data_IF_258166969878
#
_entry.id   IF_258166969878
#
_cell.length_a   1.000
_cell.length_b   1.000
_cell.length_c   1.000
_cell.angle_alpha   90.00
_cell.angle_beta   90.00
_cell.angle_gamma   90.00
#
_symmetry.space_group_name_H-M   'P 1'
#
loop_
_entity.id
_entity.type
_entity.pdbx_description
1 polymer ?
#
# COMPACT_ATOMS: atom_id res chain seq x y z
N UNK A 1 22.03 -19.23 -33.32
CA UNK A 1 22.18 -18.15 -32.65
C UNK A 1 21.39 -18.09 -31.72
N UNK A 2 21.22 -18.33 -30.57
CA UNK A 2 20.57 -18.13 -29.14
C UNK A 2 21.47 -16.79 -28.95
N UNK A 3 20.49 -15.40 -28.72
CA UNK A 3 20.26 -14.44 -28.15
C UNK A 3 20.55 -14.66 -26.22
N UNK A 4 21.38 -15.71 -25.80
CA UNK A 4 21.76 -15.22 -23.77
C UNK A 4 21.60 -13.52 -24.47
N UNK A 5 19.95 -12.81 -23.50
CA UNK A 5 19.72 -11.64 -23.09
C UNK A 5 20.05 -12.50 -21.85
N UNK A 6 21.78 -11.25 -21.86
CA UNK A 6 21.86 -10.71 -20.75
C UNK A 6 21.21 -9.81 -19.98
N UNK A 7 20.66 -10.40 -18.84
CA UNK A 7 20.03 -9.45 -17.63
C UNK A 7 20.92 -8.47 -17.41
N UNK A 8 20.66 -7.26 -17.91
CA UNK A 8 21.29 -5.77 -17.45
C UNK A 8 21.19 -5.78 -16.33
N UNK A 9 22.08 -5.89 -15.62
CA UNK A 9 21.99 -5.41 -13.88
C UNK A 9 21.74 -4.18 -13.68
N UNK A 10 20.64 -3.36 -12.78
CA UNK A 10 20.41 -2.13 -12.60
C UNK A 10 21.90 -1.63 -12.66
N UNK A 11 22.22 -0.15 -12.99
CA UNK A 11 23.42 0.08 -12.74
C UNK A 11 23.30 0.70 -11.05
N UNK A 12 25.28 0.50 -10.56
CA UNK A 12 24.92 1.02 -9.06
C UNK A 12 24.31 2.16 -8.64
N UNK A 13 23.86 2.16 -7.64
CA UNK A 13 22.90 3.13 -7.06
C UNK A 13 21.51 3.48 -7.64
N UNK A 14 21.07 2.68 -8.91
CA UNK A 14 19.98 2.80 -9.57
C UNK A 14 18.51 2.79 -8.69
N UNK A 15 19.04 1.58 -7.66
CA UNK A 15 17.90 1.13 -7.04
C UNK A 15 17.80 2.17 -5.67
N UNK A 16 18.65 2.78 -5.06
CA UNK A 16 18.43 3.93 -4.27
C UNK A 16 17.90 5.47 -5.01
N UNK A 17 18.34 5.68 -5.84
CA UNK A 17 17.55 6.64 -6.91
C UNK A 17 16.37 6.01 -7.08
N UNK A 18 15.70 4.90 -7.29
CA UNK A 18 14.66 4.88 -7.52
C UNK A 18 13.20 5.07 -6.25
N UNK A 19 14.39 4.02 -5.20
CA UNK A 19 13.69 4.99 -4.46
C UNK A 19 13.73 6.18 -3.67
N UNK A 20 14.33 6.85 -4.01
CA UNK A 20 14.00 8.12 -3.79
C UNK A 20 13.17 8.93 -4.40
N UNK A 21 13.28 8.76 -6.21
CA UNK A 21 12.10 8.90 -6.70
C UNK A 21 10.88 8.52 -6.29
N UNK A 22 10.59 7.29 -5.29
CA UNK A 22 9.15 7.09 -5.55
C UNK A 22 9.29 7.39 -4.32
N UNK A 23 9.65 8.09 -3.22
CA UNK A 23 9.11 9.23 -2.09
C UNK A 23 8.65 10.08 -2.51
N UNK A 24 9.25 10.78 -3.13
CA UNK A 24 8.99 12.44 -4.19
C UNK A 24 7.84 11.69 -4.57
N UNK A 25 7.22 10.92 -5.70
CA UNK A 25 6.21 10.60 -5.98
C UNK A 25 4.95 9.99 -4.96
N UNK A 26 5.21 9.57 -3.88
CA UNK A 26 4.40 8.91 -2.73
C UNK A 26 4.01 10.52 -1.95
N UNK A 27 4.85 11.20 -1.64
CA UNK A 27 4.26 12.31 -1.59
C UNK A 27 3.40 13.59 -1.84
N UNK A 28 3.89 13.36 -3.84
CA UNK A 28 2.67 14.01 -4.77
C UNK A 28 1.72 13.42 -4.68
N UNK A 29 1.09 12.11 -4.35
CA UNK A 29 -0.08 11.94 -3.61
C UNK A 29 -0.88 12.23 -2.23
N UNK A 30 -0.23 12.34 -1.64
CA UNK A 30 -1.08 12.02 -0.36
C UNK A 30 -0.78 14.05 0.13
N UNK A 31 0.29 14.56 0.57
CA UNK A 31 0.58 15.63 0.58
C UNK A 31 0.09 16.73 0.30
N UNK A 32 -1.51 17.00 -1.23
CA UNK A 32 -2.41 17.53 -1.39
C UNK A 32 -3.37 18.01 -0.02
N UNK A 33 -3.62 16.34 0.09
CA UNK A 33 -4.17 16.12 1.60
C UNK A 33 -3.79 16.50 2.66
N UNK A 34 -2.43 16.86 3.00
CA UNK A 34 -1.97 18.03 4.04
C UNK A 34 -2.25 18.97 4.08
N UNK A 35 -1.98 19.69 3.42
CA UNK A 35 -2.04 20.75 2.38
C UNK A 35 -3.67 21.30 2.58
N UNK A 36 -4.24 20.34 2.20
CA UNK A 36 -5.97 20.52 2.53
C UNK A 36 -6.78 20.81 3.96
N UNK A 37 -5.71 19.73 4.76
CA UNK A 37 -6.35 19.74 5.99
C UNK A 37 -5.58 21.02 6.92
N UNK A 38 -4.38 21.61 6.58
CA UNK A 38 -3.90 22.69 6.79
C UNK A 38 -4.61 23.99 6.70
N UNK A 39 -5.26 23.80 5.63
CA UNK A 39 -6.24 25.04 5.30
C UNK A 39 -7.72 25.08 5.65
N UNK A 40 -8.59 23.74 5.16
CA UNK A 40 -9.75 23.44 5.04
C UNK A 40 -10.26 23.16 6.79
N UNK A 41 -9.84 22.30 7.68
CA UNK A 41 -9.88 22.49 8.97
C UNK A 41 -9.66 23.76 9.54
N UNK A 42 -8.87 24.61 9.54
CA UNK A 42 -8.93 25.80 10.13
C UNK A 42 -9.75 26.60 9.84
N UNK A 43 -10.17 26.46 8.91
CA UNK A 43 -11.27 27.86 7.82
C UNK A 43 -12.57 27.18 8.36
N UNK A 44 -12.91 26.14 8.28
CA UNK A 44 -14.43 25.75 8.96
C UNK A 44 -14.00 26.19 10.49
N UNK A 45 -13.10 25.51 10.92
CA UNK A 45 -13.11 26.28 12.76
C UNK A 45 -13.17 27.76 12.82
N UNK A 46 -12.95 28.53 11.83
CA UNK A 46 -12.70 30.08 12.30
C UNK A 46 -14.33 30.50 11.75
N UNK A 47 -14.88 29.63 10.72
CA UNK A 47 -16.09 30.25 10.24
C UNK A 47 -17.24 29.58 11.21
N UNK A 48 -16.58 28.67 11.74
CA UNK A 48 -18.16 28.05 13.47
C UNK A 48 -18.89 29.02 13.90
N UNK A 49 -18.39 30.09 14.51
CA UNK A 49 -19.25 31.26 14.95
C UNK A 49 -19.84 31.90 14.43
N UNK A 50 -19.92 32.45 13.41
CA UNK A 50 -20.68 32.86 12.23
C UNK A 50 -22.05 32.25 11.58
N UNK A 51 -21.34 30.39 11.61
CA UNK A 51 -22.34 29.55 10.83
C UNK A 51 -23.30 29.09 11.94
N UNK A 52 -23.22 29.13 13.37
CA UNK A 52 -24.11 28.88 14.20
C UNK A 52 -24.96 30.04 15.04
N UNK A 53 -24.28 31.37 14.98
CA UNK A 53 -25.74 32.23 14.83
C UNK A 53 -26.60 32.10 13.78
N UNK A 54 -25.83 31.80 12.62
CA UNK A 54 -26.92 31.97 11.05
C UNK A 54 -27.87 30.36 11.27
N UNK A 55 -27.20 29.39 11.70
CA UNK A 55 -28.27 28.42 12.30
C UNK A 55 -29.50 28.89 13.19
N UNK A 56 -29.32 29.46 14.05
CA UNK A 56 -30.08 30.04 15.18
C UNK A 56 -30.55 30.96 14.82
N UNK A 57 -30.22 31.96 13.71
CA UNK A 57 -30.78 32.83 13.07
C UNK A 57 -31.95 32.20 12.02
N UNK A 58 -31.93 30.99 11.35
CA UNK A 58 -32.08 30.09 10.83
C UNK A 58 -33.62 29.38 11.57
N UNK A 59 -33.85 29.71 12.85
CA UNK A 59 -34.69 29.36 13.53
C UNK A 59 -34.31 27.39 13.99
N UNK A 60 -33.27 27.18 13.79
CA UNK A 60 -33.05 25.88 14.49
C UNK A 60 -32.76 25.92 15.86
N UNK A 61 -33.40 24.49 16.77
CA UNK A 61 -33.09 24.32 18.20
C UNK A 61 -31.79 24.30 18.36
N UNK A 62 -31.08 24.75 19.50
CA UNK A 62 -29.50 24.38 19.81
C UNK A 62 -28.98 23.26 19.53
N UNK A 63 -29.59 22.43 20.02
CA UNK A 63 -28.62 21.04 19.82
C UNK A 63 -28.45 21.00 18.46
N UNK A 64 -29.69 21.32 17.12
CA UNK A 64 -29.22 21.07 15.64
C UNK A 64 -28.48 22.07 14.97
N UNK A 65 -28.32 22.77 16.15
CA UNK A 65 -27.65 24.43 15.30
C UNK A 65 -26.25 24.03 15.98
N UNK A 66 -25.92 23.57 17.29
CA UNK A 66 -24.74 22.96 17.49
C UNK A 66 -23.73 21.54 16.54
N UNK A 67 -25.04 20.87 16.55
CA UNK A 67 -24.87 19.47 15.55
C UNK A 67 -24.55 19.86 14.01
N UNK A 68 -25.53 20.83 13.42
CA UNK A 68 -24.80 21.37 12.17
C UNK A 68 -23.42 22.14 11.96
N UNK A 69 -23.07 23.09 12.90
CA UNK A 69 -21.93 23.21 13.14
C UNK A 69 -20.74 22.95 13.19
N UNK A 70 -21.15 21.98 14.05
CA UNK A 70 -19.86 20.95 14.46
C UNK A 70 -19.51 20.19 13.33
N UNK A 71 -20.87 19.89 12.92
CA UNK A 71 -20.45 18.61 11.34
C UNK A 71 -19.84 19.56 10.05
N UNK A 72 -19.38 20.91 10.31
CA UNK A 72 -18.62 21.38 9.61
C UNK A 72 -17.08 21.10 9.64
N UNK A 73 -16.91 21.23 10.94
CA UNK A 73 -15.39 21.09 11.58
C UNK A 73 -14.50 19.46 11.37
N UNK A 74 -15.75 18.94 11.01
CA UNK A 74 -15.89 17.47 11.92
C UNK A 74 -15.79 16.59 9.88
N UNK A 75 -16.57 17.25 9.64
CA UNK A 75 -16.84 16.92 7.89
C UNK A 75 -15.28 17.21 7.63
N UNK A 76 -14.77 18.25 7.29
CA UNK A 76 -13.84 18.71 6.98
C UNK A 76 -12.80 18.21 7.27
N UNK A 77 -12.58 17.43 8.44
CA UNK A 77 -11.23 16.60 8.95
C UNK A 77 -11.82 15.20 8.35
N UNK A 78 -12.63 14.77 8.36
CA UNK A 78 -12.99 13.49 7.33
C UNK A 78 -12.93 13.35 6.43
N UNK A 79 -13.39 14.31 5.73
CA UNK A 79 -13.24 14.37 4.17
C UNK A 79 -11.52 14.81 4.04
N UNK A 80 -10.67 15.18 4.62
CA UNK A 80 -8.95 15.33 4.46
C UNK A 80 -8.41 13.87 5.23
N UNK A 81 -8.88 13.11 6.29
CA UNK A 81 -8.40 12.28 6.63
C UNK A 81 -8.87 10.81 6.07
N UNK A 82 -10.14 10.31 5.63
CA UNK A 82 -10.40 9.58 4.62
C UNK A 82 -9.75 9.60 3.02
N UNK A 83 -9.75 10.81 2.75
CA UNK A 83 -9.34 10.94 0.81
C UNK A 83 -7.68 10.77 1.27
N UNK A 84 -6.50 11.39 2.11
CA UNK A 84 -5.44 10.60 2.58
C UNK A 84 -5.06 9.41 2.91
N UNK A 85 -6.05 8.74 3.76
CA UNK A 85 -5.72 7.29 4.05
C UNK A 85 -5.84 6.40 2.92
N UNK A 86 -7.21 6.33 1.92
CA UNK A 86 -7.47 5.69 0.69
C UNK A 86 -6.56 6.18 -0.04
N UNK A 87 -5.98 7.34 -0.35
CA UNK A 87 -5.24 7.46 -1.49
C UNK A 87 -4.13 6.48 -0.79
N UNK A 88 -3.73 6.32 0.34
CA UNK A 88 -1.72 5.98 0.66
C UNK A 88 -2.42 4.48 0.85
N UNK A 89 -3.29 3.66 0.67
CA UNK A 89 -3.75 2.73 0.80
C UNK A 89 -4.08 1.93 -0.52
N UNK A 90 -4.61 2.71 -1.06
CA UNK A 90 -4.83 2.26 -2.98
C UNK A 90 -3.94 2.59 -3.74
N UNK A 91 -2.77 3.51 -2.99
CA UNK A 91 -1.49 3.93 -4.27
C UNK A 91 -0.35 3.51 -3.90
N UNK A 92 0.02 4.23 -2.48
CA UNK A 92 1.06 4.27 -2.25
C UNK A 92 1.77 2.89 -1.47
N UNK A 93 0.79 2.29 -0.81
CA UNK A 93 0.94 1.23 0.14
C UNK A 93 1.14 0.00 -0.84
N UNK A 94 0.43 -0.80 -1.57
CA UNK A 94 0.68 -1.86 -2.72
C UNK A 94 1.82 -1.76 -3.30
N UNK A 95 2.05 -0.57 -4.04
CA UNK A 95 3.53 -0.51 -4.54
C UNK A 95 4.52 -1.00 -3.67
N UNK A 96 4.39 -0.33 -2.01
CA UNK A 96 5.15 -0.82 -1.33
C UNK A 96 5.47 -1.94 -0.75
N UNK A 97 3.90 -2.64 -0.65
CA UNK A 97 3.89 -4.09 -0.63
C UNK A 97 4.70 -4.85 -1.41
N UNK A 98 4.17 -4.37 -2.65
CA UNK A 98 4.77 -5.53 -4.11
C UNK A 98 6.32 -5.62 -3.93
N UNK A 99 7.21 -4.50 -3.68
CA UNK A 99 8.28 -4.56 -3.54
C UNK A 99 8.83 -5.37 -2.53
N UNK A 100 8.24 -5.35 -1.05
CA UNK A 100 8.60 -6.11 -0.50
C UNK A 100 8.60 -7.44 -0.26
N UNK A 101 7.28 -7.84 -1.26
CA UNK A 101 6.85 -9.33 -1.70
C UNK A 101 8.39 -9.78 -2.80
N UNK A 102 8.43 -9.02 -3.53
CA UNK A 102 9.81 -9.04 -4.91
C UNK A 102 10.65 -9.37 -3.75
N UNK A 103 11.01 -8.86 -2.63
CA UNK A 103 12.30 -9.03 -1.86
C UNK A 103 12.58 -10.56 -1.17
N UNK A 104 10.94 -10.21 -0.82
CA UNK A 104 10.78 -11.55 0.12
C UNK A 104 10.77 -13.14 -1.05
N UNK A 105 10.40 -12.96 -2.11
CA UNK A 105 10.95 -14.06 -3.35
C UNK A 105 11.87 -14.43 -3.00
N UNK A 106 12.47 -13.35 -3.25
CA UNK A 106 14.32 -13.10 -3.85
C UNK A 106 15.15 -13.78 -2.54
N UNK A 107 14.65 -13.49 -1.49
CA UNK A 107 15.50 -14.29 -0.55
C UNK A 107 15.08 -15.45 0.08
N UNK A 108 14.25 -16.06 -0.30
CA UNK A 108 13.87 -17.25 -0.53
C UNK A 108 14.74 -18.44 -1.49
N UNK A 109 14.78 -17.35 -2.55
CA UNK A 109 15.23 -17.92 -3.62
C UNK A 109 17.13 -18.36 -3.54
N UNK A 110 17.69 -16.98 -2.90
CA UNK A 110 18.98 -16.12 -2.60
C UNK A 110 19.29 -17.66 -1.30
N UNK A 111 18.45 -17.87 -0.15
CA UNK A 111 18.59 -18.90 0.31
C UNK A 111 18.47 -20.52 0.11
N UNK A 112 17.59 -20.67 -0.62
CA UNK A 112 17.66 -22.03 -1.45
C UNK A 112 19.39 -21.98 -2.14
N UNK A 113 19.38 -21.14 -3.28
CA UNK A 113 20.55 -21.28 -3.90
C UNK A 113 21.95 -21.31 -2.86
N UNK A 114 22.09 -20.64 -1.58
CA UNK A 114 23.10 -21.05 -0.75
C UNK A 114 23.54 -22.27 -0.78
N UNK A 115 21.97 -23.20 -0.12
CA UNK A 115 22.24 -24.63 0.62
C UNK A 115 22.58 -25.93 -0.93
N UNK A 116 22.34 -25.45 -1.96
CA UNK A 116 21.73 -26.44 -3.26
C UNK A 116 22.69 -26.76 -4.16
N UNK A 117 22.96 -24.69 -4.23
CA UNK A 117 23.54 -24.35 -5.77
C UNK A 117 24.44 -23.05 -5.44
N UNK A 118 25.52 -23.23 -4.36
CA UNK A 118 26.26 -21.86 -4.34
C UNK A 118 26.78 -21.18 -5.47
N UNK A 119 27.15 -22.10 -6.35
CA UNK A 119 28.24 -21.93 -7.81
C UNK A 119 26.81 -20.82 -8.87
N UNK A 120 25.48 -20.57 -8.24
CA UNK A 120 24.50 -19.79 -9.16
C UNK A 120 24.39 -18.54 -8.02
N UNK A 121 24.62 -18.11 -7.11
CA UNK A 121 24.32 -17.18 -5.77
C UNK A 121 24.64 -16.20 -6.80
N UNK A 122 25.65 -15.87 -7.47
CA UNK A 122 25.80 -14.39 -7.99
C UNK A 122 24.60 -14.17 -8.88
N UNK A 123 24.31 -15.05 -9.37
CA UNK A 123 23.27 -14.96 -10.51
C UNK A 123 21.60 -14.96 -10.18
N UNK A 124 21.48 -15.38 -9.44
CA UNK A 124 20.27 -15.02 -7.89
C UNK A 124 20.33 -13.80 -7.52
N UNK A 125 21.67 -13.50 -6.84
CA UNK A 125 21.56 -11.91 -6.20
C UNK A 125 21.03 -11.22 -7.94
N UNK A 126 21.97 -10.96 -8.47
CA UNK A 126 21.80 -9.99 -9.84
C UNK A 126 20.25 -10.60 -10.30
N UNK A 127 19.34 -11.69 -10.41
CA UNK A 127 18.16 -11.68 -10.42
C UNK A 127 17.73 -10.82 -9.62
N UNK A 128 16.80 -11.06 -8.34
CA UNK A 128 16.47 -10.59 -7.35
C UNK A 128 16.86 -8.66 -7.63
N UNK A 129 18.48 -8.25 -7.17
CA UNK A 129 18.15 -7.09 -7.65
C UNK A 129 17.39 -6.32 -9.16
N UNK A 130 17.50 -6.93 -9.73
CA UNK A 130 17.05 -6.42 -10.86
C UNK A 130 15.41 -6.76 -10.80
N UNK A 131 14.66 -7.72 -10.50
CA UNK A 131 12.86 -7.97 -10.12
C UNK A 131 13.33 -6.50 -9.15
N UNK A 132 13.60 -6.55 -8.13
CA UNK A 132 13.37 -5.15 -7.18
C UNK A 132 13.72 -3.79 -7.54
N UNK A 133 14.31 -3.56 -8.88
CA UNK A 133 14.53 -2.60 -9.47
C UNK A 133 13.31 -2.59 -10.65
N UNK A 134 12.92 -3.59 -10.93
CA UNK A 134 11.61 -3.34 -11.65
C UNK A 134 10.33 -3.01 -10.55
N UNK A 135 9.86 -4.15 -9.64
CA UNK A 135 9.19 -3.48 -8.98
C UNK A 135 9.31 -2.22 -8.19
N UNK A 136 10.63 -1.51 -8.25
CA UNK A 136 10.28 -0.25 -7.99
C UNK A 136 10.01 0.56 -9.05
N UNK A 137 10.07 0.38 -10.16
CA UNK A 137 9.29 1.57 -11.40
C UNK A 137 8.56 1.27 -11.55
N UNK A 138 7.42 0.26 -11.27
CA UNK A 138 6.15 0.37 -11.02
C UNK A 138 5.60 1.60 -10.67
N UNK A 139 3.96 1.85 -11.51
CA UNK A 139 3.30 2.50 -10.99
C UNK A 139 3.04 2.74 -9.34
N UNK A 140 2.43 3.30 -8.86
CA UNK A 140 1.44 3.80 -7.49
C UNK A 140 0.16 2.80 -8.46
N UNK A 141 -0.32 2.44 -7.03
CA UNK A 141 -2.20 1.86 -7.41
C UNK A 141 -1.74 0.31 -7.05
N UNK A 142 -2.52 -0.35 -7.31
CA UNK A 142 -3.36 -1.89 -6.88
C UNK A 142 -1.86 -2.91 -8.08
N UNK A 143 -1.48 -3.74 -7.48
CA UNK A 143 -0.39 -4.20 -8.21
C UNK A 143 -0.76 -5.85 -7.71
N UNK A 144 -1.11 -6.88 -8.71
CA UNK A 144 -0.40 -8.15 -8.57
C UNK A 144 0.53 -9.16 -7.72
N UNK A 145 0.15 -9.88 -6.96
CA UNK A 145 1.56 -10.33 -6.15
C UNK A 145 2.81 -11.02 -7.31
N UNK A 146 3.99 -10.72 -7.01
CA UNK A 146 4.59 -11.64 -7.68
C UNK A 146 4.72 -12.71 -7.98
N UNK A 147 5.08 -13.41 -9.18
CA UNK A 147 5.18 -14.41 -9.41
C UNK A 147 6.57 -15.92 -8.61
N UNK A 148 5.43 -16.59 -8.14
CA UNK A 148 6.29 -17.65 -7.40
C UNK A 148 5.97 -18.95 -8.04
N UNK A 149 7.41 -19.67 -8.08
CA UNK A 149 7.59 -20.92 -8.36
C UNK A 149 7.31 -22.06 -7.56
N UNK A 150 7.33 -21.84 -6.27
CA UNK A 150 7.66 -22.76 -4.90
C UNK A 150 6.40 -22.48 -4.31
N UNK A 151 5.69 -23.75 -3.38
CA UNK A 151 5.09 -23.32 -2.03
C UNK A 151 6.01 -22.41 -1.13
N UNK A 152 6.95 -22.55 -0.87
CA UNK A 152 8.17 -21.33 0.04
C UNK A 152 8.08 -20.13 -0.51
N UNK A 153 8.30 -19.94 -1.79
CA UNK A 153 7.42 -18.39 -2.21
C UNK A 153 6.57 -17.87 -1.94
N UNK A 154 5.29 -19.02 -2.32
CA UNK A 154 4.29 -18.37 -2.14
C UNK A 154 4.17 -18.09 -0.65
N UNK A 155 4.37 -19.19 0.92
CA UNK A 155 4.14 -18.83 1.87
C UNK A 155 4.90 -17.59 2.20
N UNK A 156 6.18 -16.91 1.58
CA UNK A 156 7.08 -16.29 1.73
C UNK A 156 5.89 -14.74 1.15
N UNK A 157 5.00 -14.64 -0.06
CA UNK A 157 4.38 -13.53 -0.23
C UNK A 157 3.03 -13.37 0.71
N UNK A 158 2.80 -14.66 1.04
CA UNK A 158 1.39 -14.69 1.94
C UNK A 158 2.07 -13.85 3.21
N UNK A 159 2.90 -14.06 3.91
CA UNK A 159 3.56 -13.91 5.56
C UNK A 159 3.74 -12.46 4.74
N UNK A 160 4.05 -11.73 3.86
CA UNK A 160 3.85 -10.63 3.93
C UNK A 160 2.78 -9.39 3.51
N UNK A 161 2.01 -9.99 2.67
CA UNK A 161 0.70 -9.96 2.47
C UNK A 161 -0.51 -10.21 4.05
N UNK A 162 -0.11 -10.44 5.08
CA UNK A 162 -0.62 -10.83 6.02
C UNK A 162 -0.32 -9.61 6.85
N UNK A 163 1.30 -9.41 6.60
CA UNK A 163 1.86 -8.23 7.63
C UNK A 163 1.76 -6.66 7.31
N UNK A 164 1.41 -6.89 6.08
CA UNK A 164 0.92 -5.86 5.10
C UNK A 164 -0.43 -5.28 5.43
N UNK A 165 -1.40 -6.29 5.90
CA UNK A 165 -2.81 -6.23 5.82
C UNK A 165 -2.86 -5.75 7.20
N UNK A 166 -2.37 -6.53 8.43
CA UNK A 166 -1.70 -5.64 9.78
C UNK A 166 -1.56 -4.72 9.99
N UNK A 167 -0.48 -4.44 9.64
CA UNK A 167 0.82 -3.14 10.07
C UNK A 167 0.68 -1.98 9.12
N UNK A 168 -0.14 -2.00 8.26
CA UNK A 168 -0.64 -0.97 7.65
C UNK A 168 -2.22 -0.54 7.00
N UNK A 169 -2.53 -1.69 6.37
CA UNK A 169 -4.08 -1.24 5.92
C UNK A 169 -5.14 -1.56 7.48
N UNK A 170 -4.81 -2.52 7.43
CA UNK A 170 -6.14 -2.79 9.10
C UNK A 170 -5.66 -1.65 10.00
N UNK A 171 -4.50 -0.89 10.30
CA UNK A 171 -4.25 0.39 11.41
C UNK A 171 -4.74 1.62 10.94
N UNK A 172 -4.09 1.71 9.85
CA UNK A 172 -4.77 2.99 9.12
C UNK A 172 -6.21 3.09 8.84
N UNK A 173 -6.44 2.38 8.34
CA UNK A 173 -8.43 2.02 8.47
C UNK A 173 -8.90 2.58 9.60
N UNK A 174 -7.94 1.57 10.85
CA UNK A 174 -8.81 1.90 12.55
C UNK A 174 -9.03 3.31 12.64
N UNK A 175 -7.47 4.37 12.09
CA UNK A 175 -7.42 5.89 12.74
C UNK A 175 -8.53 6.28 12.27
N UNK A 176 -9.06 5.92 11.04
CA UNK A 176 -10.18 6.91 10.30
C UNK A 176 -11.43 6.85 11.33
N UNK A 177 -11.33 5.93 12.97
CA UNK A 177 -12.08 6.27 13.82
C UNK A 177 -12.25 7.58 14.01
N UNK A 178 -10.83 8.08 14.37
CA UNK A 178 -10.84 9.77 15.14
C UNK A 178 -11.76 10.70 14.54
N UNK A 179 -11.65 10.45 13.27
CA UNK A 179 -12.54 11.69 12.36
C UNK A 179 -14.04 11.42 12.18
N UNK A 180 -14.31 9.99 11.60
CA UNK A 180 -15.56 9.40 11.31
C UNK A 180 -16.85 9.47 12.16
N UNK A 181 -16.13 8.55 13.87
CA UNK A 181 -16.89 9.13 14.87
C UNK A 181 -17.72 10.26 15.34
N UNK A 182 -16.88 11.15 15.09
CA UNK A 182 -17.31 12.64 15.67
C UNK A 182 -18.61 12.88 14.43
N UNK A 183 -17.89 12.51 13.34
CA UNK A 183 -18.45 13.49 12.13
C UNK A 183 -20.05 13.20 11.76
N UNK A 184 -20.15 11.47 11.88
CA UNK A 184 -21.66 11.05 12.12
C UNK A 184 -21.94 10.84 13.48
N UNK A 185 -21.37 11.21 14.39
CA UNK A 185 -22.35 12.09 15.48
C UNK A 185 -23.04 13.22 15.54
N UNK A 186 -22.34 13.91 14.80
CA UNK A 186 -22.23 15.48 14.98
C UNK A 186 -23.24 15.80 13.64
N UNK A 187 -23.09 15.74 12.28
CA UNK A 187 -24.08 15.16 10.92
C UNK A 187 -25.34 14.67 11.67
N UNK A 188 -25.52 13.50 12.54
CA UNK A 188 -26.68 13.09 12.67
C UNK A 188 -27.44 14.04 14.09
N UNK A 189 -26.61 14.68 14.79
CA UNK A 189 -27.58 15.20 15.92
C UNK A 189 -28.49 16.62 14.95
N UNK A 190 -27.10 16.83 14.10
CA UNK A 190 -27.62 18.57 13.27
C UNK A 190 -28.94 18.19 12.48
N UNK A 191 -28.66 16.87 11.90
CA UNK A 191 -30.15 16.78 10.94
C UNK A 191 -30.89 16.43 12.02
N UNK A 192 -31.12 15.35 12.59
CA UNK A 192 -32.29 14.76 13.90
C UNK A 192 -32.81 15.62 14.91
N UNK A 193 -31.72 16.26 15.93
CA UNK A 193 -31.44 16.55 16.68
C UNK A 193 -31.72 15.95 18.04
N UNK A 194 -31.91 14.34 17.84
CA UNK A 194 -32.03 13.49 19.07
C UNK A 194 -30.64 13.08 19.08
N UNK A 195 -30.27 13.02 19.91
CA UNK A 195 -28.81 12.18 20.64
C UNK A 195 -28.47 11.03 20.71
N UNK A 196 -29.97 10.28 21.20
CA UNK A 196 -29.56 8.91 21.13
C UNK A 196 -29.55 8.46 19.38
N UNK A 197 -30.07 9.14 18.70
CA UNK A 197 -29.91 8.89 17.00
C UNK A 197 -28.23 8.95 16.90
N UNK A 198 -28.06 10.49 17.33
CA UNK A 198 -26.38 10.35 16.97
C UNK A 198 -25.59 9.40 18.05
N UNK A 199 -25.82 8.92 18.92
CA UNK A 199 -25.12 7.38 19.44
C UNK A 199 -25.48 6.29 18.54
N UNK A 200 -26.11 6.19 18.26
CA UNK A 200 -26.85 5.43 17.43
C UNK A 200 -25.77 5.42 16.01
N UNK A 201 -25.57 6.30 15.52
CA UNK A 201 -24.79 6.23 14.18
C UNK A 201 -23.29 5.99 14.59
N UNK A 202 -22.55 7.02 15.95
CA UNK A 202 -21.65 6.56 16.35
C UNK A 202 -21.21 5.16 16.09
N UNK A 203 -22.53 4.15 16.89
CA UNK A 203 -21.99 2.87 16.96
C UNK A 203 -21.52 2.11 15.61
N UNK A 204 -22.26 2.91 14.31
CA UNK A 204 -22.31 2.26 13.06
C UNK A 204 -21.60 2.49 12.11
N UNK A 205 -20.55 3.60 12.86
CA UNK A 205 -19.94 4.12 12.16
C UNK A 205 -18.13 3.46 13.35
N UNK A 206 -18.42 2.90 14.22
CA UNK A 206 -17.08 2.19 14.44
C UNK A 206 -17.24 0.48 14.33
N UNK A 207 -18.27 0.37 14.30
CA UNK A 207 -18.87 -1.48 13.47
C UNK A 207 -18.23 -1.08 12.10
N UNK A 208 -18.67 -0.26 11.54
CA UNK A 208 -18.11 0.20 9.78
C UNK A 208 -16.66 0.54 9.82
N UNK A 209 -16.27 0.79 10.55
CA UNK A 209 -14.32 1.03 10.31
C UNK A 209 -13.37 -0.19 10.81
N UNK A 210 -14.16 -0.48 11.73
CA UNK A 210 -13.67 -1.89 11.69
C UNK A 210 -14.16 -2.91 11.16
N UNK A 211 -15.12 -3.25 10.61
CA UNK A 211 -15.41 -4.20 9.53
C UNK A 211 -14.14 -3.86 8.31
N UNK A 212 -14.37 -2.68 8.15
CA UNK A 212 -13.50 -2.51 7.04
C UNK A 212 -11.78 -2.85 6.72
N UNK A 213 -11.67 -2.58 8.35
CA UNK A 213 -10.51 -2.47 8.85
C UNK A 213 -9.90 -4.27 9.20
N UNK A 214 -10.46 -4.71 9.34
CA UNK A 214 -10.31 -6.57 9.27
C UNK A 214 -10.44 -7.18 8.08
N UNK A 215 -11.02 -6.62 7.14
CA UNK A 215 -11.70 -6.90 5.61
C UNK A 215 -9.97 -7.18 5.19
N UNK A 216 -9.16 -6.47 4.95
CA UNK A 216 -7.44 -7.11 4.17
C UNK A 216 -7.05 -8.14 4.54
N UNK A 217 -7.23 -8.00 6.52
CA UNK A 217 -7.16 -9.41 7.22
C UNK A 217 -6.67 -10.78 6.23
N UNK A 218 -8.37 -10.48 6.23
CA UNK A 218 -8.69 -11.90 6.11
C UNK A 218 -8.98 -12.14 4.57
N UNK A 219 -8.71 -10.99 3.53
CA UNK A 219 -8.55 -11.08 2.26
C UNK A 219 -7.13 -11.80 1.93
N UNK A 220 -5.87 -11.62 3.16
CA UNK A 220 -4.47 -11.94 2.83
C UNK A 220 -4.69 -13.22 3.01
N UNK A 221 -5.56 -14.07 4.33
CA UNK A 221 -5.68 -14.77 4.78
C UNK A 221 -6.16 -15.99 4.06
N UNK A 222 -6.89 -15.50 3.09
CA UNK A 222 -7.63 -16.42 2.35
C UNK A 222 -7.85 -16.20 0.53
N UNK A 223 -7.13 -15.26 0.12
CA UNK A 223 -7.05 -15.21 -1.84
C UNK A 223 -5.82 -16.17 -1.50
N UNK A 224 -5.87 -17.45 -3.08
CA UNK A 224 -4.76 -17.91 -2.84
C UNK A 224 -3.79 -17.38 -3.66
N UNK A 225 -2.22 -17.97 -3.33
CA UNK A 225 -1.74 -17.28 -3.90
C UNK A 225 -1.02 -18.41 -5.28
N UNK A 226 -1.18 -17.94 -6.20
CA UNK A 226 -0.78 -18.91 -7.41
C UNK A 226 0.81 -19.12 -7.68
N UNK A 227 1.65 -20.72 -7.29
CA UNK A 227 2.22 -21.21 -7.82
C UNK A 227 2.50 -21.49 -9.69
N UNK A 228 3.60 -20.85 -9.99
CA UNK A 228 3.45 -21.27 -11.70
C UNK A 228 4.74 -21.90 -11.56
N UNK A 229 4.90 -23.45 -11.47
CA UNK A 229 5.99 -23.97 -11.37
C UNK A 229 7.12 -24.04 -12.42
N UNK A 230 8.26 -23.33 -12.37
CA UNK A 230 9.61 -23.22 -13.33
C UNK A 230 9.45 -24.68 -14.09
N UNK A 231 9.63 -24.30 -15.52
CA UNK A 231 9.69 -25.59 -16.28
C UNK A 231 11.11 -25.90 -16.03
N UNK A 232 11.23 -27.37 -15.55
CA UNK A 232 12.55 -27.80 -15.39
C UNK A 232 13.18 -28.15 -16.91
N UNK A 233 14.43 -27.17 -17.09
CA UNK A 233 15.55 -27.30 -17.76
C UNK A 233 15.46 -28.83 -18.46
N UNK A 234 14.70 -29.39 -19.31
CA UNK A 234 15.43 -30.45 -19.92
C UNK A 234 16.50 -30.68 -20.33
N UNK A 235 17.61 -30.72 -19.66
CA UNK A 235 18.90 -31.22 -20.65
C UNK A 235 18.57 -32.16 -20.96
N UNK A 236 18.53 -31.68 -22.59
CA UNK A 236 18.57 -32.95 -23.80
C UNK A 236 20.04 -33.72 -23.63
N UNK A 237 20.27 -34.66 -22.71
CA UNK A 237 20.69 -35.17 -22.17
C UNK A 237 21.18 -36.53 -24.13
N UNK A 238 21.84 -36.12 -25.29
CA UNK A 238 22.00 -36.85 -26.14
C UNK A 238 22.44 -37.90 -26.12
N UNK A 239 21.80 -39.22 -25.43
CA UNK A 239 22.64 -40.68 -26.05
C UNK A 239 21.72 -41.72 -25.47
N UNK A 240 21.06 -42.52 -26.25
CA UNK A 240 20.62 -44.03 -26.49
C UNK A 240 19.09 -44.27 -26.21
N UNK A 241 18.35 -44.75 -26.86
CA UNK A 241 18.28 -45.91 -28.09
C UNK A 241 17.14 -45.62 -28.81
N UNK A 242 16.45 -45.62 -29.85
CA UNK A 242 15.73 -46.22 -30.66
C UNK A 242 14.73 -47.79 -29.80
N UNK A 243 13.21 -47.52 -29.67
CA UNK A 243 12.05 -48.94 -30.09
C UNK A 243 11.17 -48.18 -30.48
N UNK A 244 10.87 -48.36 -31.13
CA UNK A 244 9.10 -48.86 -31.57
C UNK A 244 8.00 -47.90 -31.84
N UNK A 245 7.82 -47.32 -32.93
CA UNK A 245 6.90 -46.97 -33.85
C UNK A 245 5.48 -48.36 -33.45
N UNK A 246 4.19 -48.02 -33.01
CA UNK A 246 3.20 -48.50 -33.06
C UNK A 246 2.36 -47.50 -33.32
N UNK A 247 2.02 -47.18 -35.00
CA UNK A 247 1.01 -46.83 -35.59
C UNK A 247 -0.55 -47.25 -34.93
N UNK A 248 -1.03 -45.86 -35.00
CA UNK A 248 -2.91 -45.95 -34.85
C UNK A 248 -2.94 -45.00 -35.62
N UNK A 249 -4.23 -45.27 -36.81
CA UNK A 249 -4.46 -44.93 -37.57
C UNK A 249 -5.29 -43.57 -37.52
N UNK A 250 -5.36 -42.47 -38.35
CA UNK A 250 -6.62 -41.30 -37.67
C UNK A 250 -7.64 -41.60 -38.87
N UNK A 251 -8.68 -40.92 -38.83
CA UNK A 251 -9.65 -40.23 -39.81
C UNK A 251 -9.42 -38.68 -40.10
N UNK A 252 -8.85 -38.38 -41.38
CA UNK A 252 -9.41 -36.77 -41.30
C UNK A 252 -10.77 -36.74 -41.61
N UNK A 253 -10.99 -35.10 -41.61
CA UNK A 253 -12.17 -34.79 -41.82
C UNK A 253 -11.67 -33.01 -42.19
N UNK A 254 -12.00 -32.94 -43.82
CA UNK A 254 -12.00 -31.75 -44.27
C UNK A 254 -11.79 -30.53 -43.37
N UNK A 255 -11.11 -29.23 -44.10
CA UNK A 255 -10.87 -27.65 -44.22
C UNK A 255 -11.66 -27.54 -44.94
N UNK A 256 -12.94 -25.95 -45.34
CA UNK A 256 -12.05 -25.29 -46.28
C UNK A 256 -11.50 -23.79 -45.96
N UNK A 257 -10.46 -23.62 -46.87
CA UNK A 257 -9.87 -22.37 -47.37
C UNK A 257 -10.67 -20.84 -47.58
N UNK A 258 -10.23 -20.14 -46.40
CA UNK A 258 -10.70 -18.41 -47.27
C UNK A 258 -9.74 -17.87 -47.16
N UNK A 259 -8.86 -17.29 -48.40
CA UNK A 259 -7.93 -16.24 -48.64
C UNK A 259 -8.38 -14.66 -47.97
N UNK A 260 -7.35 -14.00 -48.13
CA UNK A 260 -7.34 -12.64 -47.45
C UNK A 260 -7.59 -11.36 -47.80
N UNK A 261 -8.06 -10.18 -47.31
CA UNK A 261 -8.32 -8.80 -47.28
C UNK A 261 -8.33 -8.23 -46.77
N UNK A 262 -6.79 -6.94 -46.70
CA UNK A 262 -7.51 -5.50 -46.70
C UNK A 262 -6.67 -4.85 -45.18
N UNK A 263 -5.51 -4.04 -45.07
CA UNK A 263 -5.62 -3.17 -44.52
C UNK A 263 -6.46 -1.86 -44.94
N UNK A 264 -7.01 -0.65 -43.77
CA UNK A 264 -6.42 0.64 -43.86
C UNK A 264 -5.83 1.44 -42.94
N UNK A 265 -4.77 1.74 -42.88
CA UNK A 265 -4.06 3.17 -42.45
C UNK A 265 -3.81 4.42 -41.31
N UNK A 266 -3.04 4.33 -40.15
CA UNK A 266 -2.96 5.25 -39.87
C UNK A 266 -3.29 6.33 -39.58
N UNK A 267 -2.69 7.46 -38.57
CA UNK A 267 -1.55 8.01 -38.36
C UNK A 267 -0.78 8.34 -37.53
N UNK A 268 0.32 8.42 -37.25
CA UNK A 268 1.53 8.85 -36.74
C UNK A 268 0.95 9.77 -35.96
N UNK A 269 1.59 10.67 -34.81
CA UNK A 269 1.72 11.92 -33.99
C UNK A 269 3.38 11.69 -32.94
N UNK A 270 3.89 12.60 -33.74
CA UNK A 270 5.20 12.42 -33.06
C UNK A 270 5.38 13.24 -32.01
N UNK A 271 5.45 13.47 -30.70
CA UNK A 271 5.72 14.76 -30.19
C UNK A 271 7.22 14.52 -29.61
N UNK A 272 8.21 15.15 -30.02
CA UNK A 272 9.65 15.44 -29.44
C UNK A 272 9.64 15.87 -28.15
N UNK A 273 10.31 15.67 -26.58
CA UNK A 273 10.48 16.34 -25.46
C UNK A 273 10.82 17.79 -25.79
N UNK A 274 10.89 18.63 -24.88
CA UNK A 274 11.54 20.06 -25.23
C UNK A 274 12.83 20.21 -24.00
N UNK A 275 13.74 20.11 -24.90
CA UNK A 275 15.41 20.31 -23.77
C UNK A 275 15.10 21.41 -23.33
N UNK A 276 15.37 21.43 -21.80
CA UNK A 276 15.66 22.63 -21.25
C UNK A 276 17.38 22.64 -21.12
N UNK A 277 17.96 23.17 -21.49
CA UNK A 277 19.62 23.24 -20.70
C UNK A 277 19.56 24.69 -19.85
N UNK A 278 20.11 24.21 -18.52
CA UNK A 278 20.77 25.45 -17.71
C UNK A 278 21.59 24.55 -16.80
N UNK A 279 22.82 25.02 -16.54
CA UNK A 279 23.71 24.95 -15.34
C UNK A 279 24.71 26.28 -15.73
N UNK A 280 25.31 26.97 -14.51
CA UNK A 280 24.94 27.42 -13.18
C UNK A 280 24.96 28.64 -12.93
N UNK A 281 24.52 29.34 -11.63
CA UNK A 281 25.33 30.21 -10.82
C UNK A 281 25.28 29.56 -8.65
N UNK A 282 26.02 30.32 -9.02
CA UNK A 282 26.66 30.18 -7.69
C UNK A 282 26.16 31.56 -6.42
N UNK A 283 25.74 31.37 -5.19
CA UNK A 283 26.15 31.73 -4.19
C UNK A 283 25.30 31.99 -2.89
N UNK A 284 25.41 32.27 -1.87
CA UNK A 284 24.49 33.04 -0.84
C UNK A 284 23.61 32.11 -0.18
N UNK A 285 24.11 31.33 0.97
CA UNK A 285 23.12 31.12 2.16
C UNK A 285 22.62 32.27 2.82
N UNK A 286 21.64 32.13 3.53
CA UNK A 286 21.30 32.37 4.58
C UNK A 286 20.32 31.00 5.87
N UNK A 287 21.06 30.77 6.99
CA UNK A 287 20.47 30.18 7.94
C UNK A 287 19.05 30.61 8.32
N UNK A 288 17.92 30.50 8.07
CA UNK A 288 16.25 30.53 8.45
C UNK A 288 15.58 29.30 9.11
N UNK A 289 15.98 28.99 10.18
CA UNK A 289 14.84 27.99 11.24
C UNK A 289 13.57 27.86 10.81
N UNK A 290 12.94 26.73 10.08
CA UNK A 290 11.83 26.74 10.07
C UNK A 290 11.14 25.84 10.95
N UNK A 291 9.85 26.59 11.25
CA UNK A 291 8.97 26.21 12.99
C UNK A 291 8.78 24.74 12.23
N UNK A 292 8.86 24.05 13.17
CA UNK A 292 8.56 22.59 12.39
C UNK A 292 6.99 21.86 13.20
N UNK A 293 6.15 22.25 12.05
CA UNK A 293 4.27 22.17 12.35
C UNK A 293 4.18 20.88 13.03
N UNK A 294 5.29 19.49 12.80
CA UNK A 294 5.05 18.46 13.00
C UNK A 294 4.93 18.34 14.87
N UNK A 295 5.70 19.67 15.34
CA UNK A 295 5.36 19.10 16.62
C UNK A 295 4.56 19.84 17.73
N UNK A 296 3.58 20.06 16.95
CA UNK A 296 2.09 20.99 17.44
C UNK A 296 1.10 19.87 17.40
N UNK A 297 1.06 19.44 16.41
CA UNK A 297 0.17 18.15 16.08
C UNK A 297 -0.14 17.04 17.42
N UNK A 298 1.72 16.85 17.30
CA UNK A 298 1.66 15.52 18.48
C UNK A 298 1.26 15.55 19.70
N UNK A 299 1.27 17.20 20.07
CA UNK A 299 0.93 17.89 21.72
C UNK A 299 -0.62 17.66 21.73
N UNK A 300 -1.18 18.19 20.55
CA UNK A 300 -2.95 18.01 20.70
C UNK A 300 -3.23 16.87 20.65
N UNK A 301 -3.24 15.80 19.99
CA UNK A 301 -3.42 14.57 20.47
C UNK A 301 -3.00 13.73 21.45
N UNK A 302 -2.05 14.26 22.12
CA UNK A 302 -1.95 13.61 23.75
C UNK A 302 -2.56 14.49 24.59
N UNK A 303 -3.17 15.70 24.44
CA UNK A 303 -4.01 16.34 25.40
C UNK A 303 -5.54 15.54 24.78
N UNK A 304 -5.85 15.20 23.56
CA UNK A 304 -7.36 14.85 23.48
C UNK A 304 -7.52 13.41 24.30
N UNK A 305 -6.35 12.49 24.07
CA UNK A 305 -6.50 11.19 24.54
C UNK A 305 -5.33 10.51 25.41
N UNK A 306 -6.11 11.50 26.85
CA UNK A 306 -5.46 11.46 28.38
C UNK A 306 -5.26 10.05 28.38
N UNK A 307 -3.49 9.68 28.82
CA UNK A 307 -2.32 8.75 29.45
C UNK A 307 -3.51 7.15 29.83
N UNK A 308 -3.56 6.64 28.88
CA UNK A 308 -3.93 5.28 28.70
C UNK A 308 -2.73 4.84 28.63
N UNK A 309 -1.38 5.09 28.87
CA UNK A 309 -0.40 3.90 29.38
C UNK A 309 0.96 4.40 30.40
N UNK A 310 0.57 3.07 31.55
CA UNK A 310 0.84 3.57 32.60
C UNK A 310 0.55 2.27 33.35
N UNK A 311 0.38 0.75 33.28
CA UNK A 311 0.65 0.20 33.95
C UNK A 311 2.31 -1.12 33.11
N UNK A 312 2.48 -1.38 33.42
CA UNK A 312 3.90 -1.85 33.10
C UNK A 312 3.98 -3.29 33.45
N UNK A 313 4.00 -4.18 32.64
CA UNK A 313 3.52 -6.03 32.85
C UNK A 313 4.94 -6.00 33.80
N UNK A 314 4.42 -7.08 34.74
CA UNK A 314 5.34 -7.18 35.77
C UNK A 314 6.11 -8.91 35.29
N UNK A 315 7.23 -8.91 35.16
CA UNK A 315 8.25 -10.14 35.14
C UNK A 315 7.57 -11.52 35.23
N UNK A 316 8.31 -12.01 34.17
CA UNK A 316 7.27 -13.78 34.91
C UNK A 316 8.71 -14.31 36.48
N UNK A 317 7.66 -14.86 37.03
CA UNK A 317 8.06 -15.54 38.08
C UNK A 317 9.90 -16.41 37.95
N UNK A 318 10.98 -16.27 38.41
CA UNK A 318 11.66 -17.63 38.36
C UNK A 318 11.40 -18.89 39.11
N UNK A 319 11.76 -19.75 38.55
CA UNK A 319 11.68 -21.09 39.33
C UNK A 319 12.44 -21.19 40.83
N UNK A 320 11.74 -21.39 41.51
CA UNK A 320 12.36 -21.81 42.85
C UNK A 320 13.22 -23.38 42.83
N UNK A 321 14.41 -22.69 43.63
CA UNK A 321 15.58 -23.95 43.75
C UNK A 321 14.82 -25.16 44.84
N UNK A 322 14.72 -26.34 44.40
CA UNK A 322 14.72 -27.60 45.40
C UNK A 322 15.72 -27.66 45.96
N UNK A 323 15.64 -27.58 47.24
CA UNK A 323 16.58 -28.00 48.15
C UNK A 323 16.31 -29.21 48.14
N UNK A 324 17.80 -30.28 48.29
CA UNK A 324 17.93 -31.46 48.72
C UNK A 324 18.30 -31.74 50.08
N UNK A 325 17.43 -32.50 50.67
CA UNK A 325 17.28 -33.42 52.10
C UNK A 325 16.47 -34.52 52.64
N UNK A 326 17.78 -35.13 52.95
CA UNK A 326 16.89 -36.80 53.59
C UNK A 326 16.83 -37.28 52.13
#
# INVERSE_FOLDING_TARGET
MELTAVSVQPAPGALVAQFLANQVQNCSLICPFVVQGAVQVPAAALLTPGTFVAQLQAGKPLVRALGLTGATVSGAADDVWTGLIRTDLDQVVPRTQFGTEVIAVGLVRVGEAVFTEPGQLPGVLGQARSDLFDALNNPPGPESVPVVHTPLEAAAVRGTEVFWAVAFHSTEQLTLVVTRVPNAFLTTLGSTGSVVKAVQATGEAVTTTVSESVAPIRDALTKPIPITPRAAAVTTDARTTESRAVEAIAPQKKAPTVRPALVPKTPTMLMKPPVLTSKPDSGVSPTSKRPNVMRGLGRTIKKVLGDVSGKKPSAPDRPAKKATGC
#
